data_IF_495791734531
#
_entry.id   IF_495791734531
#
_cell.length_a   1.000
_cell.length_b   1.000
_cell.length_c   1.000
_cell.angle_alpha   90.00
_cell.angle_beta   90.00
_cell.angle_gamma   90.00
#
_symmetry.space_group_name_H-M   'P 1'
#
loop_
_entity.id
_entity.type
_entity.pdbx_description
1 polymer ?
#
# COMPACT_ATOMS: atom_id res chain seq x y z
N UNK A 1 -10.66 13.78 26.65
CA UNK A 1 -9.07 13.81 27.04
C UNK A 1 -8.46 14.88 26.80
N UNK A 2 -7.83 15.15 28.34
CA UNK A 2 -6.61 15.84 28.21
C UNK A 2 -5.43 16.14 27.07
N UNK A 3 -5.04 16.98 26.81
CA UNK A 3 -4.10 17.03 25.91
C UNK A 3 -3.04 16.95 26.16
N UNK A 4 -2.57 16.36 27.33
CA UNK A 4 -0.95 16.94 28.36
C UNK A 4 -0.26 15.63 28.08
N UNK A 5 -0.67 14.59 27.45
CA UNK A 5 0.20 12.88 27.02
C UNK A 5 0.76 13.33 26.04
N UNK A 6 0.44 14.39 25.22
CA UNK A 6 1.30 14.26 23.88
C UNK A 6 2.66 14.82 23.66
N UNK A 7 4.05 13.70 23.66
CA UNK A 7 4.94 14.59 23.63
C UNK A 7 5.24 15.43 22.61
N UNK A 8 6.37 16.40 22.20
CA UNK A 8 6.39 17.04 20.48
C UNK A 8 7.39 15.77 19.69
N UNK A 9 7.26 15.38 18.66
CA UNK A 9 8.19 15.02 17.88
C UNK A 9 8.99 15.61 17.14
N UNK A 10 8.47 16.27 16.09
CA UNK A 10 8.56 17.01 14.84
C UNK A 10 7.60 18.45 14.63
N UNK A 11 8.45 19.52 13.99
CA UNK A 11 7.82 20.38 13.31
C UNK A 11 8.45 20.41 11.87
N UNK A 12 7.40 20.16 10.54
CA UNK A 12 7.44 20.45 9.78
C UNK A 12 8.02 21.90 9.38
N UNK A 13 9.33 22.41 9.75
CA UNK A 13 9.81 23.32 9.10
C UNK A 13 10.85 23.21 8.32
N UNK A 14 10.66 24.22 7.35
CA UNK A 14 11.72 24.41 6.28
C UNK A 14 12.01 22.95 4.65
N UNK A 15 10.96 22.62 4.89
CA UNK A 15 10.53 21.95 3.33
C UNK A 15 12.36 22.17 2.31
N UNK A 16 12.54 23.22 2.35
CA UNK A 16 13.62 23.94 1.94
C UNK A 16 14.88 23.19 1.88
N UNK A 17 14.96 22.91 3.37
CA UNK A 17 16.01 21.59 3.63
C UNK A 17 16.13 20.38 2.93
N UNK A 18 14.92 19.40 2.97
CA UNK A 18 14.68 19.04 2.65
C UNK A 18 14.55 18.37 0.66
N UNK A 19 14.39 19.93 -0.25
CA UNK A 19 15.09 20.16 -1.74
C UNK A 19 16.43 20.11 -1.90
N UNK A 20 16.93 20.50 -1.04
CA UNK A 20 18.99 20.02 -1.04
C UNK A 20 18.60 18.93 -1.13
N UNK A 21 18.23 18.21 -0.49
CA UNK A 21 18.58 16.03 -0.71
C UNK A 21 18.34 15.64 -1.16
N UNK A 22 18.84 15.56 -2.18
CA UNK A 22 18.15 13.99 -3.41
C UNK A 22 18.58 12.69 -3.05
N UNK A 23 18.01 12.52 -1.89
CA UNK A 23 17.38 11.26 -1.60
C UNK A 23 16.50 10.34 -2.12
N UNK A 24 16.60 9.09 -2.57
CA UNK A 24 15.58 8.35 -3.16
C UNK A 24 15.63 6.83 -2.80
N UNK A 25 14.51 6.35 -2.51
CA UNK A 25 14.18 4.77 -2.20
C UNK A 25 15.13 3.91 -2.89
N UNK A 26 15.61 2.99 -2.99
CA UNK A 26 16.52 1.90 -3.79
C UNK A 26 14.23 1.11 -4.71
N UNK A 27 15.16 0.85 -5.66
CA UNK A 27 13.77 0.46 -6.40
C UNK A 27 13.45 -0.91 -5.70
N UNK A 28 11.89 -0.87 -5.09
CA UNK A 28 11.10 -2.08 -4.38
C UNK A 28 11.76 -3.44 -4.90
N UNK A 29 12.32 -4.26 -4.25
CA UNK A 29 11.88 -5.69 -4.69
C UNK A 29 10.78 -6.12 -3.70
N UNK A 30 9.59 -7.03 -4.82
CA UNK A 30 8.32 -8.39 -4.47
C UNK A 30 9.20 -9.30 -4.28
N UNK A 31 8.54 -9.80 -2.73
CA UNK A 31 9.06 -10.87 -2.21
C UNK A 31 7.58 -11.79 -2.18
N UNK A 32 6.77 -11.83 -2.24
CA UNK A 32 5.56 -12.34 -2.29
C UNK A 32 4.20 -11.86 -2.55
N UNK A 33 3.32 -12.40 -2.85
CA UNK A 33 2.11 -12.33 -3.41
C UNK A 33 1.15 -13.37 -2.40
N UNK A 34 -0.14 -12.50 -2.03
CA UNK A 34 -0.73 -13.06 -1.17
C UNK A 34 -2.21 -12.76 -1.77
N UNK A 35 -3.04 -13.56 -1.80
CA UNK A 35 -4.54 -13.15 -1.98
C UNK A 35 -5.29 -13.45 0.01
N UNK A 36 -6.18 -12.11 -0.23
CA UNK A 36 -6.88 -11.72 0.60
C UNK A 36 -7.89 -12.11 0.45
N UNK A 37 -9.11 -12.49 1.23
CA UNK A 37 -10.27 -12.65 1.55
C UNK A 37 -10.93 -12.50 2.70
N UNK A 38 -11.47 -11.42 2.80
CA UNK A 38 -11.67 -10.97 3.93
C UNK A 38 -10.79 -10.43 5.00
N UNK A 39 -11.48 -11.62 6.36
CA UNK A 39 -9.88 -12.02 6.95
C UNK A 39 -9.26 -12.83 6.76
N UNK A 40 -9.40 -13.62 5.64
CA UNK A 40 -8.18 -14.80 5.29
C UNK A 40 -7.28 -14.13 4.61
N UNK A 41 -5.70 -14.88 5.06
CA UNK A 41 -4.76 -14.35 4.12
C UNK A 41 -4.05 -15.41 3.81
N UNK A 42 -3.37 -15.98 2.62
CA UNK A 42 -2.75 -17.19 1.99
C UNK A 42 -1.90 -16.58 0.83
N UNK A 43 -0.63 -17.31 0.46
CA UNK A 43 0.25 -17.27 -1.00
C UNK A 43 -0.80 -17.27 -2.47
N UNK A 44 0.14 -16.74 -3.17
CA UNK A 44 -0.48 -16.92 -4.64
C UNK A 44 0.38 -17.06 -5.56
N UNK A 45 -0.03 -17.95 -6.57
CA UNK A 45 0.84 -17.90 -7.66
C UNK A 45 0.34 -16.92 -8.87
N UNK A 46 -0.67 -16.84 -8.36
CA UNK A 46 -1.48 -16.28 -10.10
C UNK A 46 -1.71 -14.70 -9.66
N UNK A 47 -1.73 -14.32 -10.73
CA UNK A 47 -2.39 -12.28 -10.56
C UNK A 47 -3.40 -12.65 -10.40
N UNK A 48 -4.34 -12.23 -9.98
CA UNK A 48 -6.06 -12.29 -9.48
C UNK A 48 -6.24 -11.41 -10.76
N UNK A 49 -5.70 -9.99 -11.14
CA UNK A 49 -6.39 -9.30 -12.48
C UNK A 49 -5.47 -8.60 -13.43
N UNK A 50 -5.48 -9.09 -14.33
CA UNK A 50 -4.81 -8.04 -15.64
C UNK A 50 -5.86 -7.16 -16.40
N UNK A 51 -5.42 -5.99 -16.52
CA UNK A 51 -5.91 -4.76 -17.30
C UNK A 51 -6.17 -5.10 -18.60
N UNK A 52 -7.58 -4.73 -18.71
CA UNK A 52 -8.19 -4.88 -20.47
C UNK A 52 -7.21 -3.89 -21.12
N UNK A 53 -7.15 -4.35 -22.36
CA UNK A 53 -5.90 -3.50 -23.88
C UNK A 53 -7.48 -2.50 -24.11
N UNK A 54 -6.91 -0.89 -24.27
CA UNK A 54 -7.71 -0.13 -24.26
C UNK A 54 -8.61 -0.62 -25.58
N UNK A 55 -8.52 -0.94 -26.49
CA UNK A 55 -9.15 -1.39 -27.42
C UNK A 55 -10.62 -2.35 -27.24
N UNK A 56 -10.29 -3.13 -25.80
CA UNK A 56 -11.53 -3.50 -25.01
C UNK A 56 -12.58 -3.05 -24.25
N UNK A 57 -12.14 -2.34 -24.00
CA UNK A 57 -12.78 -0.63 -23.23
C UNK A 57 -13.90 -0.47 -24.06
N UNK A 58 -15.03 -0.69 -23.44
CA UNK A 58 -16.22 -0.03 -24.55
C UNK A 58 -16.63 1.43 -23.57
N UNK A 59 -16.65 2.08 -24.24
CA UNK A 59 -16.97 3.76 -23.69
C UNK A 59 -18.73 4.09 -24.26
N UNK A 60 -19.04 4.68 -23.36
CA UNK A 60 -19.28 4.66 -21.88
C UNK A 60 -19.31 4.09 -20.84
N UNK A 61 -18.46 4.79 -19.96
CA UNK A 61 -18.39 3.82 -18.72
C UNK A 61 -19.15 4.48 -17.86
N UNK A 62 -20.29 3.33 -17.31
CA UNK A 62 -21.38 4.02 -16.42
C UNK A 62 -20.87 3.38 -15.14
N UNK A 63 -19.83 4.56 -14.04
CA UNK A 63 -19.80 4.00 -12.74
C UNK A 63 -21.24 3.75 -11.75
N UNK A 64 -22.27 4.32 -12.15
CA UNK A 64 -23.26 4.45 -11.11
C UNK A 64 -24.17 2.86 -11.53
N UNK A 65 -23.66 1.96 -12.70
CA UNK A 65 -24.27 0.50 -12.59
C UNK A 65 -23.69 -0.57 -11.00
N UNK A 66 -24.90 -0.96 -10.44
CA UNK A 66 -25.13 -2.25 -9.92
C UNK A 66 -23.96 -2.59 -9.50
N UNK A 67 -22.80 -2.89 -8.81
CA UNK A 67 -22.26 -3.93 -8.39
C UNK A 67 -22.88 -4.51 -6.68
N UNK A 68 -23.36 -5.75 -6.59
CA UNK A 68 -24.10 -5.72 -4.97
C UNK A 68 -22.85 -5.16 -4.00
N UNK A 69 -24.11 -4.83 -3.08
CA UNK A 69 -23.36 -4.29 -1.78
C UNK A 69 -22.60 -4.88 -0.60
N UNK A 70 -21.18 -5.39 -0.72
CA UNK A 70 -20.74 -6.32 0.21
C UNK A 70 -20.29 -5.18 1.08
N UNK A 71 -20.68 -6.18 2.38
CA UNK A 71 -20.30 -5.21 3.52
C UNK A 71 -18.70 -5.62 4.02
N UNK A 72 -18.29 -4.03 3.85
CA UNK A 72 -17.03 -3.97 4.09
C UNK A 72 -16.30 -4.33 5.22
N UNK A 73 -15.65 -5.16 5.31
CA UNK A 73 -14.65 -6.13 6.02
C UNK A 73 -13.52 -5.67 7.08
N UNK A 74 -13.05 -5.09 8.12
CA UNK A 74 -12.02 -4.15 8.53
C UNK A 74 -11.00 -5.09 8.33
N UNK A 75 -10.29 -5.25 7.07
CA UNK A 75 -9.11 -6.24 6.33
C UNK A 75 -7.93 -5.27 6.67
N UNK A 76 -7.99 -3.59 7.51
CA UNK A 76 -6.96 -3.52 7.88
C UNK A 76 -6.25 -3.64 8.72
N UNK A 77 -6.56 -4.43 9.58
CA UNK A 77 -6.10 -4.82 11.05
C UNK A 77 -4.88 -6.21 10.77
N UNK A 78 -5.24 -6.48 9.65
CA UNK A 78 -4.21 -8.19 9.63
C UNK A 78 -3.29 -8.03 8.26
N UNK A 79 -3.19 -7.12 7.12
CA UNK A 79 -1.73 -6.68 6.30
C UNK A 79 -0.76 -6.95 6.96
N UNK A 80 -0.55 -6.43 8.66
CA UNK A 80 0.76 -6.55 9.41
C UNK A 80 1.17 -8.17 9.63
N UNK A 81 0.03 -9.06 9.30
CA UNK A 81 -0.23 -10.47 9.35
C UNK A 81 0.40 -11.20 8.28
N UNK A 82 0.31 -10.07 7.19
CA UNK A 82 0.88 -10.68 5.92
C UNK A 82 2.53 -10.76 5.94
N UNK A 83 2.83 -9.22 6.55
CA UNK A 83 4.28 -8.49 6.87
C UNK A 83 4.92 -9.48 7.53
N UNK A 84 4.44 -10.15 8.78
CA UNK A 84 5.20 -11.36 9.80
C UNK A 84 5.39 -12.76 8.91
N UNK A 85 4.29 -12.97 8.61
CA UNK A 85 4.19 -14.48 7.94
C UNK A 85 5.75 -14.92 6.69
N UNK A 86 5.66 -13.22 6.03
CA UNK A 86 6.67 -13.48 5.01
C UNK A 86 7.97 -13.38 6.15
N UNK A 87 7.67 -12.75 7.01
CA UNK A 87 9.49 -12.41 8.45
C UNK A 87 9.63 -13.59 8.57
N UNK A 88 8.53 -14.14 8.79
CA UNK A 88 8.69 -15.73 9.74
C UNK A 88 9.10 -16.64 9.14
N UNK A 89 9.72 -16.92 8.04
CA UNK A 89 9.44 -17.67 6.98
C UNK A 89 8.23 -18.93 6.46
N UNK A 90 7.37 -18.40 6.90
CA UNK A 90 6.13 -19.03 6.99
C UNK A 90 6.15 -19.01 5.32
N UNK A 91 5.92 -19.76 4.68
CA UNK A 91 5.81 -20.32 3.21
C UNK A 91 5.58 -18.87 2.12
N UNK A 92 6.62 -18.15 1.95
CA UNK A 92 5.67 -16.99 1.12
C UNK A 92 6.06 -18.48 -0.08
N UNK A 93 5.34 -18.53 -1.09
CA UNK A 93 5.97 -19.25 -2.04
C UNK A 93 6.69 -19.45 -2.79
N UNK A 94 8.07 -18.16 -2.93
CA UNK A 94 9.07 -18.37 -2.84
C UNK A 94 10.22 -17.66 -1.75
N UNK A 95 10.21 -18.45 -0.73
CA UNK A 95 10.96 -18.39 0.35
C UNK A 95 12.29 -19.63 -0.27
N UNK A 96 12.95 -18.73 -1.32
CA UNK A 96 14.57 -19.80 -1.43
C UNK A 96 15.10 -19.60 0.01
N UNK A 97 16.03 -20.41 -0.06
CA UNK A 97 16.86 -20.82 1.32
C UNK A 97 17.94 -19.76 0.42
N UNK A 98 18.30 -18.85 1.51
CA UNK A 98 19.90 -19.27 1.67
C UNK A 98 19.67 -18.26 3.38
N UNK A 99 20.11 -18.89 4.07
CA UNK A 99 21.53 -18.23 4.93
C UNK A 99 22.47 -17.50 4.59
N UNK A 100 22.04 -16.03 3.79
CA UNK A 100 23.13 -15.16 4.29
C UNK A 100 23.61 -15.05 5.56
N UNK A 101 24.62 -15.61 6.41
CA UNK A 101 24.96 -14.66 7.45
C UNK A 101 25.70 -13.45 7.13
N UNK A 102 24.17 -12.56 7.66
CA UNK A 102 24.68 -11.20 7.53
C UNK A 102 25.02 -11.44 9.17
N UNK A 103 26.33 -10.47 9.19
CA UNK A 103 27.20 -10.45 10.07
C UNK A 103 26.38 -9.82 11.42
N UNK A 104 27.05 -9.92 12.74
CA UNK A 104 26.53 -9.45 14.09
C UNK A 104 26.51 -8.32 13.85
N UNK A 105 25.14 -7.60 13.23
CA UNK A 105 24.44 -6.86 13.69
C UNK A 105 22.94 -6.85 14.57
N UNK A 106 23.08 -6.33 15.66
CA UNK A 106 21.87 -6.27 16.09
C UNK A 106 21.20 -5.28 15.66
N UNK A 107 19.82 -5.54 14.79
CA UNK A 107 18.99 -5.04 13.71
C UNK A 107 17.76 -4.84 15.22
N UNK A 108 17.58 -3.67 15.25
CA UNK A 108 16.26 -3.36 15.79
C UNK A 108 15.49 -3.79 15.35
N UNK A 109 14.46 -4.20 15.14
CA UNK A 109 12.97 -4.24 14.61
C UNK A 109 12.07 -3.34 14.64
N UNK A 110 11.83 -2.11 13.88
CA UNK A 110 10.59 -1.35 14.54
C UNK A 110 9.15 -1.56 13.51
N UNK A 111 8.02 -1.65 14.25
CA UNK A 111 6.74 -2.53 13.56
C UNK A 111 6.14 -1.32 13.58
N UNK A 112 5.28 -0.60 12.33
CA UNK A 112 4.23 0.29 12.18
C UNK A 112 2.99 -0.11 11.81
N UNK A 113 1.54 0.46 12.16
CA UNK A 113 0.45 0.24 11.52
C UNK A 113 -0.48 1.53 11.54
N UNK A 114 -1.44 1.66 10.75
CA UNK A 114 -2.12 2.89 10.91
C UNK A 114 -3.27 2.44 11.59
N UNK A 115 -3.31 3.70 13.02
CA UNK A 115 -4.13 3.40 13.90
C UNK A 115 -6.00 3.43 13.01
N UNK A 116 -7.02 2.34 14.18
CA UNK A 116 -7.93 2.55 13.30
C UNK A 116 -9.09 4.24 13.22
N UNK A 117 -9.30 4.50 12.15
CA UNK A 117 -10.50 5.80 12.09
C UNK A 117 -11.40 5.39 12.44
N UNK A 118 -11.98 5.81 13.99
CA UNK A 118 -13.14 5.66 14.40
C UNK A 118 -14.45 6.49 14.30
N UNK A 119 -14.09 6.68 12.96
CA UNK A 119 -15.49 7.80 11.89
C UNK A 119 -15.65 6.75 10.82
N UNK A 120 -17.28 6.37 10.78
CA UNK A 120 -18.10 5.73 10.02
C UNK A 120 -18.13 6.72 9.05
N UNK A 121 -17.22 6.93 8.08
CA UNK A 121 -17.83 7.69 6.93
C UNK A 121 -18.43 7.24 6.52
N UNK A 122 -19.48 7.89 5.56
CA UNK A 122 -21.25 7.49 4.83
C UNK A 122 -20.59 7.67 3.32
N UNK A 123 -19.25 7.11 3.01
CA UNK A 123 -19.14 7.04 1.60
C UNK A 123 -19.50 6.50 0.60
N UNK A 124 -21.12 5.90 0.82
CA UNK A 124 -21.30 4.75 -0.13
C UNK A 124 -21.64 5.29 -1.65
N UNK A 125 -21.60 5.80 -1.95
CA UNK A 125 -21.15 6.67 -3.31
C UNK A 125 -19.95 6.51 -4.15
N UNK A 126 -19.06 6.68 -3.16
CA UNK A 126 -17.51 7.41 -3.58
C UNK A 126 -16.85 6.05 -3.99
N UNK A 127 -16.67 5.03 -2.66
CA UNK A 127 -16.02 3.93 -3.14
C UNK A 127 -16.45 2.99 -3.73
N UNK A 128 -18.02 3.44 -4.40
CA UNK A 128 -18.60 2.32 -5.48
C UNK A 128 -17.72 2.54 -7.27
N UNK A 129 -17.78 4.27 -7.18
CA UNK A 129 -17.43 4.21 -8.41
C UNK A 129 -15.42 3.63 -9.08
N UNK A 130 -15.29 3.70 -7.45
CA UNK A 130 -14.15 2.47 -7.68
C UNK A 130 -14.28 1.66 -8.49
N UNK A 131 -14.59 0.74 -7.19
CA UNK A 131 -15.05 -0.75 -7.20
C UNK A 131 -15.52 -1.25 -8.82
N UNK A 132 -16.11 -0.49 -9.21
CA UNK A 132 -17.00 -0.42 -10.69
C UNK A 132 -16.13 -0.02 -11.98
N UNK A 133 -14.99 1.25 -11.72
CA UNK A 133 -14.56 1.46 -12.85
C UNK A 133 -13.59 0.04 -12.91
N UNK A 134 -12.88 -0.40 -11.76
CA UNK A 134 -12.27 -1.78 -11.36
C UNK A 134 -12.65 -2.78 -11.82
N UNK A 135 -14.08 -2.89 -12.24
CA UNK A 135 -14.80 -4.03 -12.93
C UNK A 135 -14.96 -4.12 -14.19
N UNK A 136 -14.69 -2.64 -14.38
CA UNK A 136 -15.49 -2.58 -15.93
C UNK A 136 -13.68 -2.66 -16.65
N UNK A 137 -12.66 -2.77 -15.61
CA UNK A 137 -11.42 -2.19 -17.11
C UNK A 137 -10.41 -3.60 -16.36
N UNK A 138 -10.63 -4.37 -15.61
CA UNK A 138 -9.73 -5.51 -15.33
C UNK A 138 -10.65 -6.81 -15.35
N UNK A 139 -9.88 -7.51 -15.93
CA UNK A 139 -10.68 -9.04 -16.09
C UNK A 139 -10.11 -10.15 -14.96
N UNK A 140 -10.80 -11.00 -14.61
CA UNK A 140 -10.11 -11.92 -13.64
C UNK A 140 -9.61 -13.05 -14.48
N UNK A 141 -8.24 -13.57 -13.66
CA UNK A 141 -7.79 -14.81 -14.33
C UNK A 141 -8.65 -15.74 -14.08
N UNK A 142 -8.59 -16.77 -14.91
CA UNK A 142 -9.50 -18.33 -14.81
C UNK A 142 -8.95 -18.92 -14.03
N UNK A 143 -8.29 -18.76 -12.80
CA UNK A 143 -8.07 -19.21 -11.79
C UNK A 143 -8.98 -18.83 -10.63
N UNK A 144 -9.61 -17.00 -10.89
CA UNK A 144 -10.46 -16.81 -9.86
C UNK A 144 -12.04 -17.45 -9.82
N UNK A 145 -12.32 -18.06 -11.01
CA UNK A 145 -13.71 -18.73 -11.37
C UNK A 145 -13.90 -20.11 -10.31
N UNK A 146 -13.43 -19.94 -8.95
CA UNK A 146 -13.92 -20.96 -8.36
C UNK A 146 -15.56 -20.79 -7.58
N UNK A 147 -16.21 -19.52 -8.50
CA UNK A 147 -17.41 -19.61 -7.39
C UNK A 147 -18.53 -19.19 -7.91
N UNK A 148 -18.26 -18.70 -10.02
CA UNK A 148 -18.62 -18.17 -10.45
C UNK A 148 -19.72 -16.77 -10.11
N UNK A 149 -18.82 -15.80 -9.01
CA UNK A 149 -19.02 -14.62 -9.35
C UNK A 149 -19.14 -13.63 -10.52
N UNK A 150 -19.69 -13.20 -10.71
CA UNK A 150 -19.95 -11.90 -11.44
C UNK A 150 -19.23 -10.75 -11.48
N UNK A 151 -19.22 -10.31 -10.03
CA UNK A 151 -19.17 -9.20 -9.64
C UNK A 151 -18.13 -9.34 -8.63
N UNK A 152 -17.25 -7.48 -8.73
CA UNK A 152 -15.70 -7.23 -8.16
C UNK A 152 -16.27 -6.91 -6.25
N UNK A 153 -15.90 -7.62 -5.74
CA UNK A 153 -15.81 -7.67 -4.10
C UNK A 153 -14.41 -6.60 -4.17
N UNK A 154 -14.96 -5.69 -2.81
CA UNK A 154 -13.65 -5.18 -2.39
C UNK A 154 -12.70 -5.80 -1.35
N UNK A 155 -13.28 -6.51 -0.91
CA UNK A 155 -13.08 -7.44 0.25
C UNK A 155 -12.02 -8.43 -0.39
N UNK A 156 -12.42 -9.00 -1.31
CA UNK A 156 -11.25 -9.79 -1.99
C UNK A 156 -10.27 -9.38 -3.23
N UNK A 157 -8.96 -9.39 -2.52
CA UNK A 157 -8.38 -8.44 -3.36
C UNK A 157 -6.88 -9.25 -3.09
N UNK A 158 -5.30 -8.93 -3.96
CA UNK A 158 -4.27 -9.55 -4.05
C UNK A 158 -3.79 -8.17 -2.80
N UNK A 159 -2.31 -8.61 -2.31
CA UNK A 159 -1.24 -7.82 -1.58
C UNK A 159 0.14 -8.32 -1.92
N UNK A 160 0.87 -7.83 -2.32
CA UNK A 160 2.17 -7.25 -2.77
C UNK A 160 3.14 -7.24 -1.19
N UNK A 161 4.17 -8.30 -1.03
CA UNK A 161 5.32 -7.69 -0.39
C UNK A 161 6.34 -7.04 -0.41
N UNK A 162 7.04 -5.97 -0.08
CA UNK A 162 8.00 -5.71 -0.91
C UNK A 162 9.14 -5.06 0.05
N UNK A 163 10.54 -4.81 -0.28
CA UNK A 163 11.77 -4.81 0.26
C UNK A 163 12.46 -3.45 -0.45
N UNK A 164 12.80 -2.87 0.15
CA UNK A 164 13.51 -1.30 -0.40
C UNK A 164 14.66 -1.44 0.48
N UNK A 165 15.62 -0.23 0.77
CA UNK A 165 16.62 0.71 1.18
C UNK A 165 16.14 2.11 0.93
N UNK A 166 16.64 2.83 2.09
CA UNK A 166 16.54 4.26 2.45
C UNK A 166 17.64 4.61 3.18
N UNK A 167 18.37 5.25 2.79
CA UNK A 167 19.79 5.43 3.57
C UNK A 167 20.58 4.47 3.98
N UNK A 168 20.52 4.29 5.32
CA UNK A 168 20.69 2.49 6.73
C UNK A 168 19.40 1.65 6.51
N UNK A 169 18.04 2.36 6.09
CA UNK A 169 17.40 1.63 6.77
C UNK A 169 16.68 0.78 5.23
N UNK A 170 16.40 -0.83 6.54
CA UNK A 170 15.83 -1.95 5.23
C UNK A 170 14.23 -1.88 5.27
N UNK A 171 13.46 -1.67 4.28
CA UNK A 171 12.35 -1.55 4.83
C UNK A 171 11.26 -2.71 4.19
N UNK A 172 10.33 -3.45 5.03
CA UNK A 172 9.65 -4.42 4.44
C UNK A 172 8.23 -3.85 4.98
N UNK A 173 7.29 -3.72 3.75
CA UNK A 173 6.44 -3.58 3.70
C UNK A 173 5.25 -4.01 2.43
N UNK A 174 3.89 -3.81 2.76
CA UNK A 174 2.94 -4.77 1.85
C UNK A 174 2.17 -3.31 0.99
N UNK A 175 2.07 -3.74 -0.03
CA UNK A 175 0.74 -2.82 -0.40
C UNK A 175 0.03 -3.60 -1.51
N UNK A 176 -1.57 -3.09 -1.47
CA UNK A 176 -2.39 -3.87 -2.41
C UNK A 176 -2.12 -3.45 -3.56
N UNK A 177 -1.89 -4.58 -4.26
CA UNK A 177 -2.29 -4.88 -6.34
C UNK A 177 -3.13 -4.32 -6.92
N UNK A 178 -3.78 -3.94 -7.78
CA UNK A 178 -4.77 -3.79 -8.86
C UNK A 178 -4.75 -4.91 -9.81
N UNK A 179 -4.11 -5.20 -10.34
CA UNK A 179 -3.69 -5.75 -11.62
C UNK A 179 -2.29 -5.82 -12.14
N UNK A 180 -2.32 -6.57 -13.21
CA UNK A 180 -1.03 -6.46 -14.27
C UNK A 180 -1.59 -5.62 -15.59
N UNK A 181 -0.60 -5.18 -16.62
CA UNK A 181 -0.96 -5.15 -18.26
C UNK A 181 -0.40 -6.73 -18.42
N UNK A 182 -1.14 -7.44 -19.12
CA UNK A 182 -0.68 -8.79 -19.21
C UNK A 182 0.13 -8.86 -20.96
N UNK A 183 1.12 -9.57 -21.11
CA UNK A 183 1.33 -9.44 -22.60
C UNK A 183 1.60 -11.26 -22.84
N UNK A 184 0.75 -11.97 -22.20
CA UNK A 184 -0.04 -13.06 -22.81
C UNK A 184 -0.66 -13.79 -21.59
N UNK A 185 -0.75 -15.28 -21.83
CA UNK A 185 -2.21 -15.94 -20.63
C UNK A 185 -0.57 -16.43 -19.32
N UNK A 186 0.42 -16.26 -19.86
CA UNK A 186 1.75 -17.24 -19.41
C UNK A 186 2.28 -15.64 -17.84
N UNK A 187 1.89 -14.91 -17.96
CA UNK A 187 2.16 -14.00 -17.34
C UNK A 187 1.39 -13.56 -16.24
N UNK A 188 0.03 -14.28 -15.94
CA UNK A 188 -0.58 -14.57 -14.61
C UNK A 188 0.16 -15.62 -13.24
N UNK A 189 0.52 -16.39 -14.14
CA UNK A 189 1.39 -17.67 -13.38
C UNK A 189 2.73 -17.15 -13.26
N UNK A 190 2.91 -16.98 -11.46
CA UNK A 190 4.48 -16.67 -10.44
C UNK A 190 4.83 -17.58 -10.42
N UNK A 191 6.48 -18.18 -11.07
CA UNK A 191 6.71 -19.23 -10.92
C UNK A 191 7.91 -19.62 -10.02
N UNK A 192 8.48 -18.07 -9.24
CA UNK A 192 9.61 -17.82 -9.17
C UNK A 192 9.69 -15.87 -8.72
N UNK A 193 10.72 -15.59 -7.75
CA UNK A 193 10.39 -14.08 -7.54
C UNK A 193 11.27 -13.18 -8.95
N UNK A 194 12.04 -13.84 -9.86
CA UNK A 194 12.33 -13.19 -11.08
C UNK A 194 11.19 -13.48 -12.19
N UNK A 195 10.19 -13.84 -12.04
CA UNK A 195 8.64 -13.20 -13.21
C UNK A 195 7.95 -12.76 -12.51
N UNK A 196 7.69 -12.73 -10.89
CA UNK A 196 6.86 -11.67 -10.09
C UNK A 196 7.40 -10.17 -10.15
N UNK A 197 8.62 -10.07 -10.05
CA UNK A 197 9.56 -8.65 -10.27
C UNK A 197 9.57 -8.44 -11.49
N UNK A 198 9.52 -9.00 -12.87
CA UNK A 198 9.21 -8.52 -14.12
C UNK A 198 7.52 -7.80 -14.58
N UNK A 199 6.91 -8.23 -13.50
CA UNK A 199 5.20 -8.07 -14.10
C UNK A 199 5.17 -6.50 -14.01
N UNK A 200 4.40 -5.91 -15.01
CA UNK A 200 4.13 -4.59 -14.97
C UNK A 200 2.49 -4.49 -14.63
N UNK A 201 2.70 -4.27 -13.37
CA UNK A 201 2.30 -3.52 -12.59
C UNK A 201 1.17 -1.82 -13.19
N UNK A 202 0.09 -2.06 -12.89
CA UNK A 202 -0.95 -1.32 -13.41
C UNK A 202 -1.88 -0.88 -12.21
N UNK A 203 -2.43 0.45 -12.61
CA UNK A 203 -3.39 1.03 -11.37
C UNK A 203 -4.47 1.85 -11.91
N UNK A 204 -5.42 1.87 -11.48
CA UNK A 204 -6.78 2.85 -12.49
C UNK A 204 -7.27 3.73 -11.45
N UNK A 205 -7.89 4.80 -11.49
CA UNK A 205 -7.90 5.97 -10.78
C UNK A 205 -8.87 6.96 -11.22
N UNK A 206 -9.94 7.39 -10.88
CA UNK A 206 -11.15 8.21 -10.96
C UNK A 206 -11.36 9.96 -10.08
N UNK A 207 -11.40 10.34 -11.40
CA UNK A 207 -11.24 11.93 -11.06
C UNK A 207 -12.37 12.50 -11.45
N UNK A 208 -13.57 13.35 -10.97
CA UNK A 208 -14.57 14.42 -11.81
C UNK A 208 -13.61 15.43 -12.64
N UNK A 209 -13.97 15.17 -14.33
CA UNK A 209 -13.59 16.04 -15.13
C UNK A 209 -12.97 17.64 -14.46
N UNK A 210 -13.92 17.87 -14.20
CA UNK A 210 -12.94 19.37 -13.56
C UNK A 210 -12.14 19.42 -12.52
N UNK A 211 -11.72 18.23 -12.09
CA UNK A 211 -10.55 18.00 -11.39
C UNK A 211 -9.54 17.95 -11.87
N UNK A 212 -9.26 17.60 -13.36
CA UNK A 212 -8.09 17.47 -14.05
C UNK A 212 -6.67 18.76 -13.73
N UNK A 213 -5.96 17.69 -13.45
CA UNK A 213 -4.77 19.17 -12.78
C UNK A 213 -4.99 18.90 -11.69
N UNK A 214 -5.65 18.31 -10.69
CA UNK A 214 -5.55 18.50 -9.26
C UNK A 214 -4.12 17.80 -8.90
N UNK A 215 -2.97 18.29 -8.54
CA UNK A 215 -1.48 18.23 -8.33
C UNK A 215 -1.84 17.22 -6.69
N UNK A 216 -2.42 17.55 -5.80
CA UNK A 216 -2.56 16.72 -4.41
C UNK A 216 -2.96 15.40 -4.81
N UNK A 217 -4.10 15.52 -5.51
CA UNK A 217 -4.32 14.09 -6.30
C UNK A 217 -3.18 13.50 -6.90
N UNK A 218 -2.57 13.78 -7.95
CA UNK A 218 -1.34 13.56 -8.28
C UNK A 218 -0.11 12.75 -7.47
N UNK A 219 -0.03 13.63 -6.39
CA UNK A 219 0.64 13.24 -5.66
C UNK A 219 0.96 11.97 -4.66
N UNK A 220 -0.77 11.83 -4.40
CA UNK A 220 -1.57 10.73 -3.47
C UNK A 220 -0.82 9.56 -4.76
N UNK A 221 -1.58 10.07 -5.94
CA UNK A 221 -1.07 8.19 -6.81
C UNK A 221 -0.11 8.54 -7.26
N UNK A 222 0.90 9.29 -7.00
CA UNK A 222 2.78 8.99 -7.24
C UNK A 222 2.93 7.93 -6.44
N UNK A 223 2.74 8.77 -5.16
CA UNK A 223 2.96 8.27 -3.82
C UNK A 223 2.76 6.34 -3.75
N UNK A 224 1.81 6.22 -4.39
CA UNK A 224 0.92 4.98 -3.93
C UNK A 224 1.84 4.01 -4.70
N UNK A 225 1.95 4.52 -5.94
CA UNK A 225 2.57 3.37 -7.03
C UNK A 225 3.71 4.04 -6.99
N UNK A 226 4.41 4.67 -6.56
CA UNK A 226 6.23 4.85 -6.16
C UNK A 226 6.07 3.69 -5.55
N UNK A 227 5.92 3.49 -4.20
CA UNK A 227 5.90 2.65 -3.26
C UNK A 227 5.56 1.05 -3.81
N UNK A 228 4.51 0.62 -4.37
CA UNK A 228 3.97 -0.06 -5.20
C UNK A 228 4.69 -0.43 -6.41
N UNK A 229 5.55 -0.49 -6.39
CA UNK A 229 5.85 -0.81 -8.17
C UNK A 229 5.41 -0.41 -9.23
N UNK A 230 3.99 0.11 -9.16
CA UNK A 230 3.62 0.39 -9.93
C UNK A 230 4.17 1.59 -11.54
N UNK A 231 3.84 0.94 -12.51
CA UNK A 231 4.71 1.69 -13.94
C UNK A 231 3.53 2.51 -14.36
N UNK A 232 2.33 2.17 -14.80
CA UNK A 232 1.06 2.73 -15.29
C UNK A 232 -0.01 3.40 -14.59
N UNK A 233 -0.15 4.26 -14.69
CA UNK A 233 -1.44 5.13 -14.14
C UNK A 233 -2.71 5.25 -15.27
N UNK A 234 -4.06 4.81 -15.23
CA UNK A 234 -4.82 5.14 -15.91
C UNK A 234 -5.95 5.70 -15.16
N UNK A 235 -6.42 7.14 -15.29
CA UNK A 235 -7.17 8.36 -14.80
C UNK A 235 -8.35 8.47 -15.53
N UNK A 236 -9.59 7.73 -15.07
CA UNK A 236 -10.86 8.11 -15.72
C UNK A 236 -11.52 9.23 -15.32
N UNK A 237 -11.50 10.14 -16.48
CA UNK A 237 -12.33 11.72 -15.86
C UNK A 237 -14.07 11.14 -15.77
N UNK A 238 -14.78 10.88 -15.11
CA UNK A 238 -16.14 11.25 -15.26
C UNK A 238 -16.70 12.36 -15.14
N UNK A 239 -18.01 12.74 -15.65
CA UNK A 239 -18.11 13.86 -15.74
C UNK A 239 -19.26 14.06 -14.44
N UNK A 240 -20.48 15.05 -14.50
CA UNK A 240 -21.46 14.66 -13.42
C UNK A 240 -22.31 13.80 -12.95
N UNK A 241 -22.63 13.45 -13.93
CA UNK A 241 -23.64 12.18 -14.51
C UNK A 241 -22.66 10.98 -13.35
N UNK A 242 -21.64 11.05 -13.41
CA UNK A 242 -20.84 9.46 -13.19
C UNK A 242 -20.27 8.80 -14.25
N UNK A 243 -20.33 8.96 -15.31
CA UNK A 243 -19.80 8.47 -16.39
C UNK A 243 -18.92 9.00 -17.05
N UNK A 244 -17.92 8.27 -17.62
CA UNK A 244 -16.62 8.71 -18.28
C UNK A 244 -17.15 8.13 -19.67
N UNK A 245 -16.88 9.11 -20.43
CA UNK A 245 -17.28 9.33 -21.89
C UNK A 245 -16.39 9.12 -22.60
N UNK A 246 -14.82 9.54 -22.33
CA UNK A 246 -14.02 9.83 -23.38
C UNK A 246 -13.06 8.71 -22.83
N UNK A 247 -11.57 8.06 -23.37
CA UNK A 247 -10.95 7.35 -23.23
C UNK A 247 -10.23 7.73 -21.97
N UNK A 248 -9.44 6.47 -21.29
CA UNK A 248 -9.13 7.28 -19.90
C UNK A 248 -7.47 7.38 -20.43
N UNK A 249 -6.79 8.72 -19.56
CA UNK A 249 -5.56 9.30 -19.37
C UNK A 249 -4.56 8.14 -19.12
N UNK A 250 -3.76 7.35 -19.82
CA UNK A 250 -2.54 6.79 -19.65
C UNK A 250 -1.45 7.81 -19.42
N UNK A 251 -1.10 7.49 -17.95
CA UNK A 251 0.08 8.03 -17.22
C UNK A 251 1.41 7.62 -17.28
N UNK A 252 2.24 7.20 -17.30
CA UNK A 252 3.48 6.83 -16.79
C UNK A 252 3.79 6.97 -15.86
N UNK A 253 4.00 6.66 -14.87
CA UNK A 253 4.09 6.84 -12.93
C UNK A 253 5.48 8.11 -13.21
N UNK A 254 6.62 7.62 -13.71
CA UNK A 254 7.49 8.63 -13.80
C UNK A 254 7.28 10.16 -14.59
N UNK A 255 6.63 9.79 -14.97
CA UNK A 255 6.14 11.28 -15.69
C UNK A 255 5.47 11.99 -14.99
N UNK A 256 4.39 11.61 -13.84
CA UNK A 256 3.90 12.48 -13.13
C UNK A 256 4.20 13.47 -12.67
N UNK A 257 5.41 13.63 -11.71
CA UNK A 257 6.50 14.61 -11.07
C UNK A 257 6.85 15.77 -12.32
N UNK A 258 6.77 15.31 -13.32
CA UNK A 258 7.25 16.37 -14.46
C UNK A 258 5.91 17.51 -14.97
N UNK A 259 5.27 17.28 -14.35
CA UNK A 259 3.54 18.05 -14.81
C UNK A 259 3.43 19.29 -12.75
N UNK A 260 4.05 18.83 -12.21
CA UNK A 260 3.35 19.42 -10.98
C UNK A 260 4.54 20.13 -10.03
N UNK A 261 4.32 20.77 -8.78
CA UNK A 261 5.28 22.20 -8.58
C UNK A 261 6.01 20.90 -7.13
N UNK A 262 5.65 19.78 -6.68
CA UNK A 262 6.00 19.06 -5.76
C UNK A 262 7.14 18.26 -6.54
N UNK A 263 8.11 17.81 -5.53
CA UNK A 263 9.10 17.02 -5.63
C UNK A 263 9.96 15.46 -5.26
N UNK A 264 9.07 14.73 -5.73
CA UNK A 264 9.46 13.30 -5.33
C UNK A 264 10.71 13.18 -3.97
N UNK A 265 11.95 14.02 -4.51
CA UNK A 265 13.27 13.69 -3.48
C UNK A 265 13.33 14.56 -1.82
N UNK A 266 11.61 15.40 -2.17
CA UNK A 266 11.12 15.83 -0.71
C UNK A 266 10.55 14.68 0.07
N UNK A 267 10.04 14.00 -0.76
CA UNK A 267 9.02 13.15 0.09
C UNK A 267 9.88 11.91 0.69
N UNK A 268 11.08 12.03 0.03
CA UNK A 268 12.01 10.62 0.55
C UNK A 268 12.91 11.11 1.23
N UNK A 269 13.10 12.13 1.08
CA UNK A 269 13.92 13.11 2.41
C UNK A 269 13.59 13.29 3.50
N UNK A 270 11.86 13.57 3.43
CA UNK A 270 10.90 13.47 4.60
C UNK A 270 10.90 12.10 5.17
N UNK A 271 10.70 11.55 4.68
CA UNK A 271 10.51 9.46 5.19
C UNK A 271 11.93 9.27 5.90
N UNK A 272 13.48 9.64 5.23
CA UNK A 272 14.44 9.43 5.92
C UNK A 272 14.19 10.28 7.26
N UNK A 273 13.79 11.24 6.99
CA UNK A 273 14.30 12.00 8.30
C UNK A 273 12.87 11.70 9.52
N UNK A 274 11.83 11.14 9.36
CA UNK A 274 11.26 10.58 9.86
C UNK A 274 11.45 9.50 10.77
N UNK A 275 12.49 8.21 9.58
CA UNK A 275 12.81 7.08 10.14
C UNK A 275 14.02 7.05 11.03
N UNK A 276 14.42 8.38 10.84
CA UNK A 276 15.80 8.46 11.50
C UNK A 276 15.31 9.34 13.11
N UNK A 277 14.44 9.31 13.27
CA UNK A 277 13.69 10.53 14.30
C UNK A 277 13.01 9.32 15.39
N UNK A 278 12.42 8.07 14.53
CA UNK A 278 11.64 7.07 15.16
C UNK A 278 12.81 6.18 15.68
N UNK A 279 13.77 5.59 15.09
CA UNK A 279 14.87 5.02 15.75
C UNK A 279 15.34 5.24 16.62
N UNK A 280 15.91 6.99 16.61
CA UNK A 280 16.33 7.47 17.86
C UNK A 280 15.60 7.67 19.34
N UNK A 281 14.22 7.71 18.75
CA UNK A 281 13.08 7.84 19.77
C UNK A 281 13.27 6.28 20.60
N UNK A 282 13.38 5.58 19.90
CA UNK A 282 12.67 3.75 20.30
C UNK A 282 14.41 3.19 20.83
N UNK A 283 15.28 3.73 20.93
CA UNK A 283 16.48 3.19 20.91
C UNK A 283 16.92 2.17 21.69
N UNK A 284 16.51 2.86 22.65
CA UNK A 284 16.12 2.10 24.28
C UNK A 284 15.25 0.91 24.39
N UNK A 285 14.12 1.04 23.67
CA UNK A 285 12.92 0.58 23.69
C UNK A 285 13.22 -1.27 23.18
N UNK A 286 13.17 -2.07 23.82
CA UNK A 286 13.22 -3.59 23.99
C UNK A 286 11.56 -4.08 24.26
N UNK A 287 10.58 -4.10 23.63
CA UNK A 287 9.29 -4.78 23.79
C UNK A 287 8.62 -4.95 22.55
N UNK A 288 7.41 -5.68 22.55
CA UNK A 288 6.73 -6.06 21.74
C UNK A 288 5.47 -5.47 21.85
N UNK A 289 5.52 -5.10 23.57
CA UNK A 289 3.81 -4.13 24.15
C UNK A 289 4.00 -3.20 24.01
N UNK A 290 5.02 -2.57 24.02
CA UNK A 290 5.54 -0.99 23.96
C UNK A 290 4.84 -0.82 23.02
N UNK A 291 4.20 0.42 22.52
CA UNK A 291 3.21 1.10 21.85
C UNK A 291 3.48 2.86 21.42
N UNK A 292 4.29 3.49 20.56
CA UNK A 292 4.34 4.73 20.26
C UNK A 292 3.37 5.08 19.03
N UNK A 293 2.40 5.99 19.55
CA UNK A 293 1.54 6.39 18.75
C UNK A 293 2.06 7.96 17.83
N UNK A 294 2.07 8.21 16.97
CA UNK A 294 2.58 9.43 16.62
C UNK A 294 1.16 10.09 15.71
N UNK A 295 1.13 11.19 15.89
CA UNK A 295 -0.18 11.98 15.40
C UNK A 295 0.56 13.20 14.88
N UNK A 296 -0.40 13.92 13.40
CA UNK A 296 -0.31 14.69 12.77
C UNK A 296 -0.96 15.74 12.90
N UNK A 297 -0.76 16.72 13.73
CA UNK A 297 -1.68 17.79 13.29
C UNK A 297 -1.30 18.87 11.95
N UNK A 298 -2.14 18.95 11.47
CA UNK A 298 -2.19 19.72 10.15
C UNK A 298 -1.85 21.48 10.23
N UNK A 299 -2.69 22.15 11.20
CA UNK A 299 -2.71 23.35 11.57
C UNK A 299 -1.19 24.15 11.64
N UNK A 300 -0.73 23.20 12.74
CA UNK A 300 0.49 23.78 13.36
C UNK A 300 1.65 22.81 12.30
N UNK A 301 1.33 21.94 11.28
CA UNK A 301 2.23 21.29 10.89
C UNK A 301 3.34 20.57 11.89
N UNK A 302 3.11 19.65 13.12
CA UNK A 302 3.89 19.22 13.68
C UNK A 302 3.39 17.98 13.89
N UNK A 303 4.40 16.84 14.40
CA UNK A 303 4.34 15.31 14.36
C UNK A 303 3.89 15.34 16.27
N UNK A 304 3.21 15.27 17.13
CA UNK A 304 3.42 14.93 18.28
C UNK A 304 3.13 12.77 18.31
N UNK A 305 3.72 12.76 19.68
CA UNK A 305 3.78 11.30 20.19
C UNK A 305 3.25 10.63 21.31
N UNK A 306 2.38 9.68 21.63
CA UNK A 306 2.39 9.00 22.81
C UNK A 306 2.69 8.03 23.40
N UNK A 307 3.44 7.82 24.26
CA UNK A 307 3.49 6.17 24.55
C UNK A 307 2.60 5.60 25.43
N UNK A 308 2.19 4.13 25.03
CA UNK A 308 2.02 3.43 25.72
C UNK A 308 2.92 1.87 26.57
N UNK A 309 3.06 1.83 27.09
CA UNK A 309 3.66 0.99 28.10
C UNK A 309 3.13 -0.11 28.28
N UNK A 310 3.84 -1.67 28.01
CA UNK A 310 3.04 -2.49 28.25
C UNK A 310 1.59 -2.95 27.69
N UNK A 311 0.95 -4.16 27.37
CA UNK A 311 -0.05 -4.34 27.24
C UNK A 311 -1.23 -3.40 26.80
N UNK A 312 -1.65 -3.06 25.82
CA UNK A 312 -3.06 -1.83 25.70
C UNK A 312 -3.53 -2.61 24.60
N UNK A 313 -5.04 -1.80 24.18
CA UNK A 313 -6.00 -1.20 23.34
C UNK A 313 -5.04 -0.98 21.84
N UNK A 314 -3.82 -0.39 21.89
CA UNK A 314 -3.19 -0.03 20.85
C UNK A 314 -1.90 -0.77 20.65
N UNK A 315 -1.79 -2.21 21.52
CA UNK A 315 -1.40 -3.22 21.11
C UNK A 315 -1.50 -4.51 19.72
N UNK A 316 -0.44 -4.53 18.98
CA UNK A 316 -1.14 -4.70 17.41
C UNK A 316 -0.01 -6.13 16.89
N UNK A 317 1.05 -6.59 17.57
CA UNK A 317 2.07 -8.21 17.46
C UNK A 317 0.95 -8.55 17.84
N UNK A 318 0.61 -9.96 17.44
CA UNK A 318 0.06 -10.81 17.82
C UNK A 318 0.54 -11.90 18.23
N UNK A 319 0.24 -12.08 19.23
CA UNK A 319 0.64 -13.32 20.27
C UNK A 319 1.60 -14.54 19.59
N UNK A 320 0.67 -15.22 19.05
CA UNK A 320 1.42 -15.97 18.12
C UNK A 320 3.08 -15.96 17.83
N UNK A 321 3.52 -14.47 16.81
CA UNK A 321 4.18 -13.97 16.49
C UNK A 321 4.73 -13.26 17.24
N UNK A 322 4.90 -12.76 18.81
CA UNK A 322 5.89 -12.52 19.96
C UNK A 322 5.70 -13.80 20.70
N UNK A 323 5.73 -14.93 20.81
CA UNK A 323 5.90 -16.40 21.35
C UNK A 323 6.90 -16.52 20.64
N UNK A 324 6.54 -16.71 18.93
CA UNK A 324 7.72 -16.84 18.05
C UNK A 324 9.29 -16.26 18.43
N UNK A 325 9.26 -14.88 18.09
CA UNK A 325 10.23 -14.13 18.25
C UNK A 325 10.79 -14.60 19.82
N UNK A 326 10.07 -14.48 20.87
CA UNK A 326 10.27 -14.98 22.03
C UNK A 326 11.10 -16.68 22.16
N UNK A 327 10.98 -17.31 21.37
CA UNK A 327 11.63 -19.09 21.32
C UNK A 327 10.46 -19.45 21.90
N UNK A 328 9.05 -19.57 22.14
CA UNK A 328 8.25 -20.10 23.20
C UNK A 328 7.32 -21.26 22.54
N UNK A 329 7.93 -21.83 21.51
CA UNK A 329 7.60 -22.98 20.78
C UNK A 329 7.98 -24.52 21.54
#
# INVERSE_FOLDING_TARGET
MSEDQFKFFLKIKDLTNYEKRKIFIERPRLTGLYNVNYEDFFPSDTIMYHFKSQDQIVYPLDLNGTSEFFLKHRTQEQFFHTIMHTMLGGTSMFAEEKEDHAADIELTNVYSREPEMEEEFDCRKVFYYHMRLAELVFEASDSCDQDGRKHYDDNIFQVLTHQTSIGRFKLHYVCRTQGIIADGRDCLKINNLQTLNRQRFVAVKQLWAKMKDNELRLLKFWLQGYLSNIKDLYIAYKDSDGVVREPMEHIHLRDIPKKCSWKPHVCTAFLLDILNKIERLMDTVDSLETVYRFSFNAKHKTVFYKIYEGKSQYSFIPNDYADFIQGRF
#
